data_IF_715395418201
#
_entry.id   IF_715395418201
#
_cell.length_a   1.000
_cell.length_b   1.000
_cell.length_c   1.000
_cell.angle_alpha   90.00
_cell.angle_beta   90.00
_cell.angle_gamma   90.00
#
_symmetry.space_group_name_H-M   'P 1'
#
loop_
_entity.id
_entity.type
_entity.pdbx_description
1 polymer ?
#
# COMPACT_ATOMS: atom_id res chain seq x y z
N UNK A 1 61.80 -26.22 8.39
CA UNK A 1 61.13 -25.55 9.68
C UNK A 1 59.99 -24.48 9.80
N UNK A 2 58.93 -24.80 9.74
CA UNK A 2 57.69 -25.22 10.67
C UNK A 2 57.50 -23.69 11.52
N UNK A 3 56.28 -22.99 11.58
CA UNK A 3 54.86 -22.87 11.52
C UNK A 3 54.03 -21.72 10.54
N UNK A 4 52.89 -21.55 10.75
CA UNK A 4 51.88 -22.12 10.42
C UNK A 4 50.32 -20.98 10.21
N UNK A 5 49.52 -21.94 10.07
CA UNK A 5 48.23 -20.96 10.59
C UNK A 5 47.61 -19.73 9.57
N UNK A 6 46.48 -20.92 8.92
CA UNK A 6 45.12 -20.14 8.79
C UNK A 6 44.96 -18.77 8.15
N UNK A 7 43.73 -19.11 7.55
CA UNK A 7 42.52 -17.94 7.68
C UNK A 7 42.27 -17.03 6.32
N UNK A 8 40.96 -17.37 5.42
CA UNK A 8 40.03 -17.47 4.75
C UNK A 8 40.27 -16.86 3.11
N UNK A 9 40.08 -17.63 2.68
CA UNK A 9 39.27 -16.84 1.30
C UNK A 9 38.29 -17.52 0.58
N UNK A 10 37.38 -18.32 1.34
CA UNK A 10 36.12 -18.95 -0.06
C UNK A 10 35.70 -17.24 -0.57
N UNK A 11 35.86 -17.29 -1.56
CA UNK A 11 35.23 -16.24 -2.49
C UNK A 11 33.66 -16.52 -2.44
N UNK A 12 33.08 -15.82 -1.18
CA UNK A 12 31.55 -15.75 -1.40
C UNK A 12 31.85 -15.48 -2.63
N UNK A 13 30.62 -16.41 -3.52
CA UNK A 13 30.02 -15.74 -4.87
C UNK A 13 29.31 -14.56 -4.66
N UNK A 14 29.66 -13.72 -4.81
CA UNK A 14 28.73 -12.69 -4.25
C UNK A 14 27.55 -12.57 -5.08
N UNK A 15 26.21 -12.54 -4.52
CA UNK A 15 25.28 -12.67 -4.64
C UNK A 15 24.55 -11.24 -5.62
N UNK A 16 25.07 -10.79 -6.92
CA UNK A 16 24.82 -9.94 -7.69
C UNK A 16 23.19 -10.20 -8.41
N UNK A 17 22.23 -9.81 -7.39
CA UNK A 17 21.00 -9.70 -7.29
C UNK A 17 20.96 -8.79 -8.01
N UNK A 18 20.59 -9.14 -9.72
CA UNK A 18 20.07 -8.53 -10.38
C UNK A 18 19.37 -7.48 -10.01
N UNK A 19 19.81 -6.15 -10.24
CA UNK A 19 18.65 -4.70 -9.92
C UNK A 19 18.34 -4.74 -11.71
N UNK A 20 16.92 -5.50 -11.66
CA UNK A 20 16.00 -5.69 -12.50
C UNK A 20 15.86 -3.95 -13.16
N UNK A 21 16.65 -3.18 -13.83
CA UNK A 21 16.56 -2.72 -14.08
C UNK A 21 15.82 -2.13 -15.68
N UNK A 22 14.01 -3.09 -15.69
CA UNK A 22 13.85 -2.91 -16.81
C UNK A 22 12.48 -2.13 -16.72
N UNK A 23 12.36 -0.78 -16.86
CA UNK A 23 11.23 -0.11 -17.34
C UNK A 23 10.11 -0.87 -17.36
N UNK A 24 8.96 -0.84 -15.99
CA UNK A 24 7.92 -1.80 -16.32
C UNK A 24 7.14 -1.28 -17.04
N UNK A 25 6.92 -1.75 -18.73
CA UNK A 25 6.08 -0.60 -19.33
C UNK A 25 4.53 -1.74 -19.02
N UNK A 26 3.25 -1.29 -17.80
CA UNK A 26 2.63 -1.21 -17.40
C UNK A 26 1.94 -1.47 -18.41
N UNK A 27 1.38 -2.68 -19.16
CA UNK A 27 0.39 -2.86 -20.16
C UNK A 27 -1.17 -2.17 -19.86
N UNK A 28 -1.31 -0.66 -19.72
CA UNK A 28 -1.84 0.55 -19.57
C UNK A 28 -3.35 0.10 -19.84
N UNK A 29 -3.66 -0.67 -20.79
CA UNK A 29 -5.04 -1.43 -21.27
C UNK A 29 -5.63 -2.77 -20.95
N UNK A 30 -4.79 -3.37 -19.80
CA UNK A 30 -5.06 -5.10 -19.31
C UNK A 30 -6.34 -4.63 -18.53
N UNK A 31 -7.50 -5.61 -19.26
CA UNK A 31 -8.69 -5.78 -18.46
C UNK A 31 -8.89 -6.54 -17.34
N UNK A 32 -8.64 -6.07 -16.13
CA UNK A 32 -8.69 -6.65 -14.93
C UNK A 32 -10.17 -7.16 -14.10
N UNK A 33 -11.36 -6.54 -14.48
CA UNK A 33 -12.57 -6.82 -13.40
C UNK A 33 -13.52 -6.78 -15.39
N UNK A 34 -13.59 -7.89 -15.80
CA UNK A 34 -14.51 -8.85 -17.04
C UNK A 34 -16.07 -8.37 -16.41
N UNK A 35 -16.48 -8.37 -14.87
CA UNK A 35 -17.85 -7.80 -14.74
C UNK A 35 -18.10 -6.40 -14.66
N UNK A 36 -17.09 -5.57 -14.47
CA UNK A 36 -17.30 -4.43 -14.27
C UNK A 36 -16.65 -3.23 -15.62
N UNK A 37 -16.40 -4.46 -16.18
CA UNK A 37 -15.44 -3.39 -17.41
C UNK A 37 -14.13 -2.51 -16.89
N UNK A 38 -13.44 -3.25 -15.72
CA UNK A 38 -12.45 -2.06 -14.90
C UNK A 38 -10.96 -2.51 -15.94
N UNK A 39 -10.11 -1.59 -16.39
CA UNK A 39 -8.42 -1.62 -16.77
C UNK A 39 -7.76 -1.62 -15.07
N UNK A 40 -6.49 -1.97 -15.85
CA UNK A 40 -5.42 -1.66 -14.85
C UNK A 40 -5.02 -0.27 -14.63
N UNK A 41 -5.23 0.32 -15.73
CA UNK A 41 -4.68 2.04 -15.73
C UNK A 41 -5.84 2.65 -14.61
N UNK A 42 -7.16 2.42 -14.94
CA UNK A 42 -8.28 2.75 -14.48
C UNK A 42 -7.86 2.44 -12.69
N UNK A 43 -7.55 1.64 -12.55
CA UNK A 43 -7.18 0.80 -11.13
C UNK A 43 -6.12 2.15 -10.73
N UNK A 44 -4.98 1.74 -11.39
CA UNK A 44 -3.44 2.63 -10.80
C UNK A 44 -4.06 4.08 -10.33
N UNK A 45 -4.77 4.66 -11.87
CA UNK A 45 -5.02 6.25 -11.66
C UNK A 45 -5.95 6.09 -9.97
N UNK A 46 -6.96 5.58 -10.25
CA UNK A 46 -7.57 5.89 -8.26
C UNK A 46 -6.84 5.82 -7.30
N UNK A 47 -6.22 4.48 -7.36
CA UNK A 47 -5.03 4.59 -6.10
C UNK A 47 -4.16 5.76 -5.97
N UNK A 48 -3.65 6.18 -7.31
CA UNK A 48 -3.03 7.13 -7.01
C UNK A 48 -3.23 8.40 -6.90
N UNK A 49 -4.58 8.43 -6.75
CA UNK A 49 -5.45 9.70 -6.50
C UNK A 49 -5.74 9.86 -5.05
N UNK A 50 -6.00 8.78 -4.73
CA UNK A 50 -6.03 8.20 -2.99
C UNK A 50 -5.12 8.60 -2.44
N UNK A 51 -3.88 7.94 -2.90
CA UNK A 51 -2.37 8.32 -1.57
C UNK A 51 -2.22 10.03 -1.99
N UNK A 52 -2.60 10.79 -3.17
CA UNK A 52 -2.57 12.30 -3.08
C UNK A 52 -3.37 12.71 -2.28
N UNK A 53 -4.78 12.31 -2.18
CA UNK A 53 -5.50 12.68 -0.78
C UNK A 53 -4.89 12.70 0.76
N UNK A 54 -4.26 11.07 0.73
CA UNK A 54 -3.70 10.57 2.26
C UNK A 54 -2.79 9.87 1.44
N UNK A 55 -1.52 10.22 1.63
CA UNK A 55 -0.59 9.22 1.36
C UNK A 55 -0.03 7.80 1.98
N UNK A 56 -0.78 7.58 3.84
CA UNK A 56 -1.01 6.60 4.60
C UNK A 56 -2.00 5.71 4.58
N UNK A 57 -3.20 5.94 3.85
CA UNK A 57 -4.28 5.37 4.35
C UNK A 57 -4.20 3.96 3.88
N UNK A 58 -5.15 3.69 4.44
CA UNK A 58 -5.14 1.82 3.57
C UNK A 58 -6.07 1.68 2.76
N UNK A 59 -5.49 1.28 1.79
CA UNK A 59 -6.29 0.71 0.74
C UNK A 59 -6.10 -0.29 0.12
N UNK A 60 -8.24 -0.65 0.21
CA UNK A 60 -8.38 -2.20 0.06
C UNK A 60 -9.13 -2.38 -1.38
N UNK A 61 -9.66 -3.31 -1.95
CA UNK A 61 -10.38 -3.11 -3.07
C UNK A 61 -12.01 -2.82 -3.32
N UNK A 62 -12.37 -2.81 -2.10
CA UNK A 62 -13.60 -2.33 -2.01
C UNK A 62 -13.83 -0.63 -1.92
N UNK A 63 -12.20 -0.56 -1.14
CA UNK A 63 -12.48 1.39 -1.40
C UNK A 63 -11.72 1.93 -2.53
N UNK A 64 -11.42 0.67 -3.06
CA UNK A 64 -11.07 1.51 -4.89
C UNK A 64 -12.13 1.31 -6.11
N UNK A 65 -12.73 0.40 -5.35
CA UNK A 65 -14.36 0.22 -6.34
C UNK A 65 -15.43 1.46 -5.92
N UNK A 66 -15.63 1.25 -4.29
CA UNK A 66 -16.00 2.29 -4.08
C UNK A 66 -15.88 4.25 -4.57
N UNK A 67 -14.26 4.51 -4.85
CA UNK A 67 -14.29 5.56 -5.49
C UNK A 67 -14.26 5.47 -6.76
N UNK A 68 -14.62 4.60 -8.08
CA UNK A 68 -14.72 4.24 -9.25
C UNK A 68 -16.51 4.50 -9.43
N UNK A 69 -17.49 4.63 -7.91
CA UNK A 69 -18.81 4.27 -7.63
C UNK A 69 -19.76 3.07 -8.56
N UNK A 70 -18.78 2.24 -8.37
CA UNK A 70 -18.94 0.71 -8.82
C UNK A 70 -18.83 -0.26 -7.56
N UNK A 71 -19.43 -1.16 -7.71
CA UNK A 71 -20.01 -2.48 -6.73
C UNK A 71 -19.14 -3.64 -7.35
N UNK A 72 -18.75 -4.91 -6.07
CA UNK A 72 -17.79 -5.83 -6.53
C UNK A 72 -19.23 -6.80 -6.76
N UNK A 73 -19.15 -7.08 -8.34
CA UNK A 73 -20.09 -8.11 -8.52
C UNK A 73 -19.69 -9.71 -8.04
N UNK A 74 -18.35 -9.80 -8.66
CA UNK A 74 -18.23 -11.75 -9.07
C UNK A 74 -16.85 -11.50 -7.50
N UNK A 75 -16.42 -10.32 -7.72
CA UNK A 75 -14.80 -10.47 -6.97
C UNK A 75 -13.90 -11.22 -7.22
N UNK A 76 -13.63 -12.04 -8.08
CA UNK A 76 -12.90 -12.61 -8.74
C UNK A 76 -11.49 -12.41 -9.07
N UNK A 77 -11.40 -10.78 -9.32
CA UNK A 77 -10.76 -9.90 -9.41
C UNK A 77 -9.77 -9.11 -8.44
N UNK A 78 -10.50 -9.72 -7.47
CA UNK A 78 -9.81 -8.65 -6.15
C UNK A 78 -8.23 -9.17 -5.98
N UNK A 79 -7.48 -10.37 -6.00
CA UNK A 79 -6.43 -10.81 -6.13
C UNK A 79 -5.42 -9.77 -6.78
N UNK A 80 -6.04 -9.89 -8.09
CA UNK A 80 -5.42 -8.82 -8.64
C UNK A 80 -5.09 -7.47 -8.64
N UNK A 81 -6.35 -7.02 -8.25
CA UNK A 81 -6.66 -6.00 -7.58
C UNK A 81 -5.39 -5.16 -6.63
N UNK A 82 -5.01 -6.34 -5.32
CA UNK A 82 -4.39 -6.39 -4.66
C UNK A 82 -2.84 -6.04 -5.01
N UNK A 83 -2.82 -7.24 -5.73
CA UNK A 83 -1.01 -6.90 -6.70
C UNK A 83 -0.79 -5.67 -7.29
N UNK A 84 -2.11 -4.91 -7.70
CA UNK A 84 -1.60 -3.62 -7.86
C UNK A 84 -1.50 -2.62 -7.00
N UNK A 85 -2.41 -2.99 -6.33
CA UNK A 85 -2.30 -2.10 -5.03
C UNK A 85 -0.98 -2.13 -4.58
N UNK A 86 -0.79 -2.93 -4.25
CA UNK A 86 0.98 -2.96 -3.71
C UNK A 86 1.84 -2.64 -4.33
N UNK A 87 2.02 -2.76 -5.59
CA UNK A 87 2.90 -1.96 -6.43
C UNK A 87 2.75 -1.06 -7.04
N UNK A 88 2.02 -0.44 -7.43
CA UNK A 88 1.25 1.02 -7.10
C UNK A 88 1.63 2.32 -5.58
N UNK A 89 1.55 1.45 -4.58
CA UNK A 89 1.87 1.70 -3.59
C UNK A 89 3.09 2.17 -3.70
N UNK A 90 3.82 0.86 -3.86
CA UNK A 90 5.44 0.73 -3.48
C UNK A 90 6.32 2.08 -4.67
N UNK A 91 6.04 1.98 -6.15
CA UNK A 91 5.84 2.85 -7.33
C UNK A 91 5.92 4.19 -6.50
N UNK A 92 4.70 4.83 -5.78
CA UNK A 92 4.51 5.95 -5.37
C UNK A 92 5.11 6.39 -4.30
N UNK A 93 5.58 5.69 -3.38
CA UNK A 93 6.66 5.54 -2.00
C UNK A 93 7.98 5.65 -2.46
N UNK A 94 8.43 5.10 -3.50
CA UNK A 94 9.59 5.09 -4.21
C UNK A 94 10.22 6.53 -5.03
N UNK A 95 8.90 6.95 -5.55
CA UNK A 95 9.25 8.55 -6.06
C UNK A 95 8.96 9.52 -5.53
N UNK A 96 8.22 9.30 -4.35
CA UNK A 96 8.33 10.34 -2.94
C UNK A 96 9.07 9.90 -1.95
N UNK A 97 10.30 11.02 -2.32
CA UNK A 97 11.36 10.37 -0.70
C UNK A 97 10.63 11.29 0.79
N UNK A 98 9.94 10.47 1.43
CA UNK A 98 9.62 10.36 2.45
C UNK A 98 10.27 10.79 3.83
N UNK A 99 11.02 11.63 4.11
CA UNK A 99 11.84 12.20 5.16
C UNK A 99 11.29 11.81 6.57
N UNK A 100 12.29 10.78 7.28
CA UNK A 100 11.88 10.10 8.52
C UNK A 100 11.46 11.51 9.29
N UNK A 101 11.10 12.66 9.69
CA UNK A 101 10.49 13.47 9.99
C UNK A 101 9.04 13.50 9.38
N UNK A 102 8.89 13.42 8.54
CA UNK A 102 7.42 13.31 7.86
C UNK A 102 6.31 12.22 8.90
N UNK A 103 7.65 11.08 8.65
CA UNK A 103 6.85 9.51 9.43
C UNK A 103 6.39 9.71 10.39
N UNK A 104 7.31 10.32 11.30
CA UNK A 104 7.06 10.52 12.62
C UNK A 104 5.45 12.25 12.99
N UNK A 105 5.78 12.82 12.27
CA UNK A 105 4.78 13.54 12.39
C UNK A 105 3.23 13.53 12.12
N UNK A 106 3.17 12.36 11.03
CA UNK A 106 1.99 11.42 10.63
C UNK A 106 1.50 10.42 11.82
N UNK A 107 2.56 9.88 12.75
CA UNK A 107 2.34 8.87 13.47
C UNK A 107 1.89 9.96 14.80
N UNK A 108 1.96 10.80 14.91
CA UNK A 108 1.50 11.55 16.04
C UNK A 108 0.16 12.13 15.90
N UNK A 109 -0.31 12.48 14.50
CA UNK A 109 -1.53 13.19 14.02
C UNK A 109 -2.33 11.66 14.34
N UNK A 110 -2.12 10.72 13.48
CA UNK A 110 -3.22 9.19 13.87
C UNK A 110 -3.00 8.83 14.87
N UNK A 111 -2.52 9.15 15.95
CA UNK A 111 -2.64 8.87 17.59
C UNK A 111 -3.57 9.44 17.83
N UNK A 112 -3.95 10.83 17.88
CA UNK A 112 -4.71 11.94 17.96
C UNK A 112 -5.68 11.69 17.40
N UNK A 113 -6.07 11.54 16.09
CA UNK A 113 -7.20 11.23 15.64
C UNK A 113 -8.49 9.93 15.94
N UNK A 114 -7.29 8.41 16.74
CA UNK A 114 -7.62 7.60 17.14
C UNK A 114 -8.67 7.66 18.30
N UNK A 115 -7.51 8.51 19.19
CA UNK A 115 -7.99 8.81 20.77
C UNK A 115 -9.69 9.83 20.61
N UNK A 116 -9.73 10.84 20.06
CA UNK A 116 -10.30 11.73 19.22
C UNK A 116 -12.05 11.14 19.11
N UNK A 117 -11.48 9.75 17.92
CA UNK A 117 -12.84 9.15 17.44
C UNK A 117 -13.23 8.19 18.39
N UNK A 118 -12.00 7.61 19.47
CA UNK A 118 -12.34 6.65 20.62
C UNK A 118 -13.75 7.43 21.56
N UNK A 119 -12.94 9.12 21.60
CA UNK A 119 -13.92 9.69 22.87
C UNK A 119 -15.19 9.75 22.05
N UNK A 120 -15.61 10.21 21.15
CA UNK A 120 -16.93 10.37 20.00
C UNK A 120 -17.33 9.19 20.37
N UNK A 121 -17.29 7.53 20.27
CA UNK A 121 -17.98 6.44 20.29
C UNK A 121 -17.75 6.10 21.60
N UNK A 122 -17.58 6.51 22.79
CA UNK A 122 -17.49 6.10 24.11
C UNK A 122 -18.47 7.40 24.57
N UNK A 123 -18.78 8.47 24.30
CA UNK A 123 -19.74 9.59 24.53
C UNK A 123 -21.05 9.33 23.48
N UNK A 124 -21.11 8.75 22.54
CA UNK A 124 -22.12 8.25 21.97
C UNK A 124 -23.21 7.02 22.51
N UNK A 125 -22.08 5.91 23.28
CA UNK A 125 -22.51 4.92 23.27
C UNK A 125 -23.41 5.22 25.26
N UNK A 126 -22.26 6.15 25.68
CA UNK A 126 -23.49 6.30 26.98
C UNK A 126 -24.11 7.28 26.91
N UNK A 127 -24.37 8.41 25.80
CA UNK A 127 -25.86 8.80 25.49
C UNK A 127 -26.91 7.88 25.21
N UNK A 128 -26.52 6.94 24.44
CA UNK A 128 -27.63 5.78 24.22
C UNK A 128 -28.35 5.40 25.21
N UNK A 129 -27.35 4.71 26.15
CA UNK A 129 -27.79 3.99 27.80
C UNK A 129 -28.64 4.86 28.09
N UNK A 130 -28.52 6.46 28.08
CA UNK A 130 -29.49 7.50 29.56
C UNK A 130 -30.77 7.45 28.54
N UNK A 131 -31.19 6.91 27.65
CA UNK A 131 -32.45 7.28 26.73
C UNK A 131 -33.99 5.82 27.31
N UNK A 132 -33.37 5.39 28.20
CA UNK A 132 -34.22 4.02 28.99
C UNK A 132 -34.91 4.51 30.53
#
# INVERSE_FOLDING_TARGET
>A
MIRGSNFFLTATIFFSRKHDSQCHVWNEDVLVCSCNYITDKEIREVITNLLDEDCWQLIVPAKVYHAMEKRGRCCGCFPSVVDIIIQTTEEYHARRHSTETEIFDFMSRLKQFHEENRRADIERRQKSHRAA
#
